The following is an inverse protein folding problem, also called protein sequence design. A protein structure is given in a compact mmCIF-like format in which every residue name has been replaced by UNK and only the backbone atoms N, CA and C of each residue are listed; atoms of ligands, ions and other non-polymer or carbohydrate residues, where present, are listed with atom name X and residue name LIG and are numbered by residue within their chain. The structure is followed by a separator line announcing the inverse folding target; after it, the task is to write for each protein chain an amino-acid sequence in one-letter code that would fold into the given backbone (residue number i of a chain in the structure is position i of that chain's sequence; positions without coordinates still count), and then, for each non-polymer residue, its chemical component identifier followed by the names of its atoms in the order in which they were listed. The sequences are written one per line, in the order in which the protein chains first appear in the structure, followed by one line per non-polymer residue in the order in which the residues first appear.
data_IF_451198615783
#
_entry.id   IF_451198615783
#
_cell.length_a   1.000
_cell.length_b   1.000
_cell.length_c   1.000
_cell.angle_alpha   90.00
_cell.angle_beta   90.00
_cell.angle_gamma   90.00
#
_symmetry.space_group_name_H-M   'P 1'
#
loop_
_entity.id
_entity.type
_entity.pdbx_description
1 polymer ?
#
# COMPACT_ATOMS: atom_id res chain seq x y z
N UNK A 1 8.24 1.08 -8.79
CA UNK A 1 7.24 1.64 -8.91
C UNK A 1 5.87 0.72 -9.19
N UNK A 2 5.82 -0.79 -9.83
CA UNK A 2 4.88 -1.10 -9.93
C UNK A 2 3.69 -1.29 -9.00
N UNK A 3 4.07 -1.66 -7.17
CA UNK A 3 3.61 -1.64 -6.09
C UNK A 3 2.56 -0.33 -5.98
N UNK A 4 3.28 0.80 -5.92
CA UNK A 4 2.50 2.02 -5.97
C UNK A 4 1.48 2.41 -6.86
N UNK A 5 1.57 2.24 -8.12
CA UNK A 5 0.98 2.52 -9.47
C UNK A 5 -0.48 1.65 -8.57
N UNK A 6 0.17 -0.14 -8.73
CA UNK A 6 -1.23 -0.52 -7.69
C UNK A 6 -2.09 -0.53 -7.49
N UNK A 7 -1.48 0.24 -6.03
CA UNK A 7 -2.47 0.87 -5.02
C UNK A 7 -2.99 2.34 -5.70
N UNK A 8 -2.51 3.21 -7.02
CA UNK A 8 -2.84 4.37 -7.47
C UNK A 8 -2.08 5.61 -6.89
N UNK A 9 -1.00 4.78 -6.21
CA UNK A 9 -0.03 6.48 -5.94
C UNK A 9 1.19 6.40 -6.93
N UNK A 10 1.33 7.71 -7.31
CA UNK A 10 2.15 7.72 -7.87
C UNK A 10 3.06 9.05 -7.24
N UNK A 11 4.34 8.78 -7.56
CA UNK A 11 5.58 9.48 -6.93
C UNK A 11 6.12 10.49 -7.90
N UNK A 12 5.98 11.93 -6.91
CA UNK A 12 6.95 12.90 -8.06
C UNK A 12 8.39 13.35 -7.16
N UNK A 13 9.47 12.38 -7.77
CA UNK A 13 10.60 12.77 -7.48
C UNK A 13 11.73 14.23 -7.56
N UNK A 14 10.99 15.10 -8.12
CA UNK A 14 11.32 16.30 -8.15
C UNK A 14 10.20 17.12 -6.72
N UNK A 15 10.11 16.62 -5.61
CA UNK A 15 9.88 17.32 -4.56
C UNK A 15 10.71 16.48 -3.17
N UNK A 16 10.38 17.13 -2.66
CA UNK A 16 10.96 16.60 -0.84
C UNK A 16 10.17 15.18 -0.87
N UNK A 17 10.19 14.64 0.35
CA UNK A 17 9.64 13.42 0.69
C UNK A 17 8.23 14.20 1.13
N UNK A 18 8.40 14.95 2.50
CA UNK A 18 7.40 15.62 2.87
C UNK A 18 6.39 15.44 1.60
N UNK A 19 6.61 16.84 0.80
CA UNK A 19 6.01 17.15 -0.18
C UNK A 19 5.17 15.95 -1.11
N UNK A 20 5.82 15.34 -1.06
CA UNK A 20 5.59 13.83 -1.81
C UNK A 20 4.26 13.26 -1.06
N UNK A 21 4.32 13.26 0.14
CA UNK A 21 3.47 12.12 0.92
C UNK A 21 2.34 13.14 1.04
N UNK A 22 2.79 14.75 1.56
CA UNK A 22 1.00 15.44 0.99
C UNK A 22 0.54 15.56 -0.29
N UNK A 23 1.08 15.35 -1.92
CA UNK A 23 0.58 15.02 -2.90
C UNK A 23 0.00 13.78 -3.23
N UNK A 24 0.41 13.15 -2.38
CA UNK A 24 0.03 11.85 -2.46
C UNK A 24 -1.27 11.55 -1.86
N UNK A 25 -1.49 11.87 -0.60
CA UNK A 25 -2.43 11.77 0.07
C UNK A 25 -3.52 12.72 -0.53
N UNK A 26 -3.67 13.92 -1.12
CA UNK A 26 -4.38 14.90 -2.09
C UNK A 26 -4.93 13.63 -2.86
N UNK A 27 -3.89 13.29 -3.93
CA UNK A 27 -4.65 12.61 -4.77
C UNK A 27 -5.18 11.08 -4.69
N UNK A 28 -4.96 10.51 -3.45
CA UNK A 28 -5.51 8.93 -2.88
C UNK A 28 -6.77 8.76 -3.16
N UNK A 29 -7.75 10.17 -2.93
CA UNK A 29 -8.90 9.86 -2.80
C UNK A 29 -10.03 9.10 -2.03
N UNK A 30 -9.20 8.45 -1.06
CA UNK A 30 -9.74 7.68 0.30
C UNK A 30 -9.36 8.43 1.42
N UNK A 31 -9.53 8.72 2.79
CA UNK A 31 -9.62 8.72 3.93
C UNK A 31 -8.48 8.42 4.23
N UNK A 32 -7.94 6.73 4.56
CA UNK A 32 -7.18 5.81 4.70
C UNK A 32 -5.60 5.60 3.77
N UNK A 33 -5.36 6.89 3.24
CA UNK A 33 -3.74 7.17 2.57
C UNK A 33 -3.02 6.55 3.01
N UNK A 34 -2.56 7.21 4.82
CA UNK A 34 -1.42 6.73 5.48
C UNK A 34 -1.59 4.87 5.95
N UNK A 35 -2.28 4.53 6.02
CA UNK A 35 -2.38 3.07 5.91
C UNK A 35 -2.16 2.35 4.76
N UNK A 36 -3.09 2.30 3.93
CA UNK A 36 -2.73 1.96 2.85
C UNK A 36 -0.94 1.91 1.96
N UNK A 37 -0.21 3.14 2.32
CA UNK A 37 0.85 3.38 1.80
C UNK A 37 1.83 3.32 2.85
N UNK A 38 1.69 2.77 4.72
CA UNK A 38 2.54 2.00 5.36
C UNK A 38 2.61 0.64 5.31
N UNK A 39 0.98 0.33 4.70
CA UNK A 39 1.33 -1.50 4.90
C UNK A 39 1.93 -1.54 3.50
N UNK A 40 1.65 -0.70 2.57
CA UNK A 40 2.73 -1.05 0.99
C UNK A 40 4.16 -1.23 1.47
N UNK A 41 4.46 0.02 1.97
CA UNK A 41 5.69 -0.07 2.58
C UNK A 41 6.05 -1.06 3.15
N UNK A 42 6.08 -1.17 4.26
CA UNK A 42 6.04 -2.37 4.86
C UNK A 42 5.90 -3.87 4.07
N UNK A 43 5.34 -4.24 3.08
CA UNK A 43 5.27 -5.54 2.51
C UNK A 43 6.46 -5.38 1.16
N UNK A 44 6.67 -4.18 0.79
CA UNK A 44 8.17 -4.01 0.15
C UNK A 44 9.23 -4.12 0.53
N UNK A 45 9.38 -3.92 2.14
CA UNK A 45 10.50 -4.28 3.12
C UNK A 45 10.69 -5.75 3.44
N UNK A 46 9.16 -6.49 3.44
CA UNK A 46 9.09 -7.74 3.55
C UNK A 46 9.65 -8.34 2.65
N UNK A 47 9.46 -8.36 1.53
CA UNK A 47 10.05 -8.96 0.15
C UNK A 47 11.74 -8.65 -0.14
N UNK A 48 11.66 -7.38 0.35
CA UNK A 48 13.56 -7.08 0.53
C UNK A 48 14.51 -8.60 1.51
N UNK A 49 13.54 -8.72 2.27
CA UNK A 49 14.35 -9.18 3.32
C UNK A 49 14.25 -10.69 2.99
N UNK A 50 12.81 -11.06 2.70
CA UNK A 50 12.66 -12.51 2.58
C UNK A 50 14.11 -12.42 1.19
N UNK A 51 14.49 -12.14 0.32
CA UNK A 51 15.65 -12.39 -0.66
C UNK A 51 17.26 -12.71 0.30
N UNK A 52 17.38 -11.47 1.36
CA UNK A 52 18.03 -12.01 2.10
C UNK A 52 18.20 -12.83 3.11
N UNK A 53 17.43 -12.80 4.08
CA UNK A 53 17.31 -14.16 4.92
C UNK A 53 16.68 -15.49 4.31
N UNK A 54 16.25 -15.70 3.34
CA UNK A 54 15.38 -16.80 2.72
C UNK A 54 15.17 -17.48 1.45
N UNK A 55 16.56 -16.26 1.13
CA UNK A 55 16.93 -16.85 -0.69
C UNK A 55 15.73 -16.56 -1.74
N UNK A 56 14.28 -15.85 -1.14
CA UNK A 56 13.61 -15.79 -1.78
C UNK A 56 13.57 -14.76 -2.69
N UNK A 57 13.46 -14.39 -4.14
CA UNK A 57 13.31 -13.16 -5.18
C UNK A 57 12.01 -12.51 -4.84
N UNK A 58 11.98 -11.30 -4.55
CA UNK A 58 10.68 -10.47 -4.95
C UNK A 58 9.92 -10.48 -5.98
N UNK A 59 8.53 -10.97 -5.51
CA UNK A 59 7.45 -11.31 -6.56
C UNK A 59 6.62 -10.06 -6.02
N UNK A 60 5.73 -9.66 -7.58
CA UNK A 60 4.74 -8.49 -7.52
C UNK A 60 3.53 -9.30 -7.09
N UNK A 61 3.46 -10.57 -7.54
CA UNK A 61 2.44 -11.04 -7.10
C UNK A 61 2.22 -11.54 -5.60
N UNK A 62 3.39 -11.73 -4.61
CA UNK A 62 3.30 -12.15 -3.60
C UNK A 62 3.19 -10.88 -2.67
N UNK A 63 3.50 -10.07 -3.21
CA UNK A 63 3.60 -8.39 -2.66
C UNK A 63 2.05 -8.13 -2.91
N UNK A 64 1.22 -8.21 -3.48
CA UNK A 64 -0.21 -8.16 -4.18
C UNK A 64 -0.98 -8.67 -3.04
N UNK A 65 -0.90 -10.25 -2.98
CA UNK A 65 -1.73 -11.03 -2.51
C UNK A 65 -0.97 -10.58 -0.92
N UNK A 66 -0.21 -10.37 -0.23
CA UNK A 66 0.00 -9.94 1.11
C UNK A 66 -0.62 -8.43 1.12
N UNK A 67 -0.16 -8.09 0.50
CA UNK A 67 -1.22 -6.32 0.63
C UNK A 67 -2.78 -6.62 1.13
N UNK A 68 -3.12 -6.85 0.12
CA UNK A 68 -4.63 -7.68 0.30
C UNK A 68 -5.03 -8.26 1.50
N UNK A 69 -4.05 -9.34 1.62
CA UNK A 69 -4.20 -9.57 3.55
C UNK A 69 -4.06 -8.96 4.35
N UNK A 70 -2.78 -7.96 4.38
CA UNK A 70 -3.07 -7.06 5.60
C UNK A 70 -3.45 -5.99 6.07
N UNK A 71 -3.94 -4.97 4.80
CA UNK A 71 -5.32 -4.55 4.49
C UNK A 71 -6.31 -5.30 5.24
N UNK A 72 -6.81 -6.53 4.75
CA UNK A 72 -7.83 -7.10 5.61
C UNK A 72 -7.21 -6.91 7.24
N UNK A 73 -6.51 -7.55 7.71
CA UNK A 73 -6.08 -7.20 9.21
C UNK A 73 -6.45 -5.68 9.69
N UNK A 74 -6.13 -5.25 8.92
CA UNK A 74 -5.75 -3.69 9.35
C UNK A 74 -7.30 -3.19 9.56
N UNK A 75 -8.17 -3.82 8.43
CA UNK A 75 -9.58 -3.68 8.71
C UNK A 75 -10.58 -3.16 9.98
N UNK A 76 -9.73 -4.45 10.83
CA UNK A 76 -10.63 -4.89 11.97
C UNK A 76 -9.89 -3.18 12.91
N UNK A 77 -9.03 -2.67 12.45
CA UNK A 77 -8.73 -1.26 13.37
C UNK A 77 -9.67 0.32 12.82
N UNK A 78 -9.82 -0.31 11.83
CA UNK A 78 -10.58 0.70 11.47
C UNK A 78 -12.08 1.27 12.11
N UNK A 79 -12.33 2.77 11.78
CA UNK A 79 -13.85 2.96 12.16
C UNK A 79 -14.77 2.03 11.13
N UNK A 80 -15.45 2.25 11.92
CA UNK A 80 -17.02 1.11 10.95
C UNK A 80 -16.92 2.15 9.75
N UNK A 81 -16.99 3.55 9.54
CA UNK A 81 -17.27 4.19 8.24
C UNK A 81 -16.24 3.87 7.27
N UNK A 82 -15.36 3.26 7.94
CA UNK A 82 -13.68 3.32 6.37
C UNK A 82 -13.99 1.77 6.43
N UNK A 83 -14.58 1.23 6.94
CA UNK A 83 -14.28 -0.54 6.31
C UNK A 83 -15.15 -0.39 5.08
N UNK A 84 -16.54 -0.04 4.86
CA UNK A 84 -17.17 0.11 3.34
C UNK A 84 -16.31 1.00 2.33
N UNK A 85 -15.64 1.68 2.52
CA UNK A 85 -14.91 2.51 1.22
C UNK A 85 -13.43 1.10 1.03
N UNK A 86 -12.77 1.09 2.30
CA UNK A 86 -11.69 0.07 2.47
C UNK A 86 -12.04 -1.13 1.40
N UNK A 87 -12.92 -1.59 1.45
CA UNK A 87 -13.49 -3.43 0.80
C UNK A 87 -13.66 -2.69 -0.82
N UNK A 88 -14.74 -2.09 -0.94
CA UNK A 88 -14.67 -1.59 -2.40
C UNK A 88 -13.58 -1.26 -2.80
N UNK A 89 -12.73 -0.21 -2.34
CA UNK A 89 -11.39 0.10 -3.05
C UNK A 89 -10.59 -1.35 -3.14
N UNK A 90 -10.61 -2.17 -1.87
CA UNK A 90 -9.68 -3.56 -2.28
C UNK A 90 -10.36 -4.00 -3.45
N UNK A 91 -11.53 -4.31 -3.64
CA UNK A 91 -11.83 -5.31 -4.58
C UNK A 91 -11.85 -4.74 -6.38
N UNK A 92 -11.63 -3.13 -5.90
CA UNK A 92 -11.50 -2.55 -7.49
C UNK A 92 -9.55 -2.73 -7.65
N UNK A 93 -8.98 -3.17 -6.63
CA UNK A 93 -7.62 -3.18 -7.18
C UNK A 93 -7.37 -4.60 -7.77
N UNK A 94 -7.68 -4.72 -9.44
CA UNK A 94 -7.36 -5.56 -10.14
C UNK A 94 -6.23 -6.63 -10.05
#
# INVERSE_FOLDING_TARGET
MTCWQYIGITWSPTVNFHNMIMLGRQQFQHTFFMEAFMVAAWLIWKQRNNLIFEGRPPSFTSWKKGFKDEMLLQAHRFKNSLKTPLFVWLDSLV
#
